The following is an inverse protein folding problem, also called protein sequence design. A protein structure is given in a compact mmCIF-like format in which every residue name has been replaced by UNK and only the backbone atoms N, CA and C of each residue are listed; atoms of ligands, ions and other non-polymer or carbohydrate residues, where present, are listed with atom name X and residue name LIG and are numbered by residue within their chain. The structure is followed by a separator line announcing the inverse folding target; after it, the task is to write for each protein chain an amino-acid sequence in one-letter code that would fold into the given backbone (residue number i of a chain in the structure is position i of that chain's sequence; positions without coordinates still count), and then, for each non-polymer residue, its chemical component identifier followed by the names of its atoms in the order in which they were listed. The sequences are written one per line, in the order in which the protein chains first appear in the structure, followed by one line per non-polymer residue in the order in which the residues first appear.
data_IF_423780386049
#
_entry.id   IF_423780386049
#
_cell.length_a   1.000
_cell.length_b   1.000
_cell.length_c   1.000
_cell.angle_alpha   90.00
_cell.angle_beta   90.00
_cell.angle_gamma   90.00
#
_symmetry.space_group_name_H-M   'P 1'
#
loop_
_entity.id
_entity.type
_entity.pdbx_description
1 polymer ?
#
# COMPACT_ATOMS: atom_id res chain seq x y z
N UNK A 1 -4.32 -0.23 15.04
CA UNK A 1 -3.79 0.73 13.65
C UNK A 1 -2.75 0.97 14.70
N UNK A 2 -1.99 1.75 13.73
CA UNK A 2 -0.59 2.19 14.25
C UNK A 2 -0.48 3.85 13.74
N UNK A 3 -0.65 4.66 13.84
CA UNK A 3 -0.70 6.31 13.81
C UNK A 3 0.82 6.58 12.53
N UNK A 4 0.40 6.10 11.72
CA UNK A 4 1.39 6.47 10.27
C UNK A 4 1.59 8.06 10.23
N UNK A 5 1.34 8.86 10.52
CA UNK A 5 0.75 10.19 9.97
C UNK A 5 1.85 11.32 10.02
N UNK A 6 2.82 10.76 11.25
CA UNK A 6 4.03 11.19 11.53
C UNK A 6 5.10 10.84 10.20
N UNK A 7 4.86 9.67 9.96
CA UNK A 7 5.45 8.75 8.69
C UNK A 7 5.57 9.01 7.36
N UNK A 8 4.19 9.81 7.17
CA UNK A 8 3.53 9.80 5.64
C UNK A 8 4.04 11.02 5.74
N UNK A 9 4.59 12.09 6.31
CA UNK A 9 4.30 13.76 5.85
C UNK A 9 6.12 13.36 5.62
N UNK A 10 6.99 12.82 6.20
CA UNK A 10 8.00 12.62 5.94
C UNK A 10 8.71 11.49 4.59
N UNK A 11 7.61 11.02 4.04
CA UNK A 11 8.05 9.73 3.49
C UNK A 11 8.00 10.24 1.92
N UNK A 12 8.76 10.06 0.68
CA UNK A 12 8.74 11.04 -0.30
C UNK A 12 7.70 10.44 -0.95
N UNK A 13 6.72 11.39 -1.63
CA UNK A 13 5.31 10.67 -2.22
C UNK A 13 5.68 9.83 -3.87
N UNK A 14 5.62 9.13 -4.16
CA UNK A 14 5.61 8.26 -5.24
C UNK A 14 4.27 9.08 -6.01
N UNK A 15 4.96 9.54 -7.24
CA UNK A 15 4.20 10.02 -8.18
C UNK A 15 4.00 9.57 -9.41
N UNK A 16 3.33 8.29 -9.37
CA UNK A 16 2.70 7.46 -10.64
C UNK A 16 1.29 8.11 -11.02
N UNK A 17 1.69 8.63 -11.99
CA UNK A 17 -0.07 9.16 -12.94
C UNK A 17 -0.74 7.66 -12.40
N UNK A 18 -2.12 7.82 -11.58
CA UNK A 18 -2.66 7.03 -11.43
C UNK A 18 -3.95 6.94 -12.61
N UNK A 19 -4.39 6.36 -13.51
CA UNK A 19 -5.01 6.24 -14.88
C UNK A 19 -6.40 6.72 -14.25
N UNK A 20 -6.67 7.75 -15.55
CA UNK A 20 -8.04 8.50 -15.21
C UNK A 20 -9.26 7.31 -15.46
N UNK A 21 -10.12 7.45 -14.26
CA UNK A 21 -11.45 6.68 -14.56
C UNK A 21 -11.98 5.75 -16.19
N UNK A 22 -11.99 7.56 -16.96
CA UNK A 22 -12.77 7.70 -18.12
C UNK A 22 -11.67 6.50 -19.13
N UNK A 23 -10.26 6.49 -18.81
CA UNK A 23 -9.58 5.74 -19.58
C UNK A 23 -9.89 4.00 -19.82
N UNK A 24 -9.83 3.57 -18.13
CA UNK A 24 -10.15 2.38 -17.90
C UNK A 24 -11.24 2.09 -18.42
N UNK A 25 -12.47 2.65 -18.62
CA UNK A 25 -13.39 2.28 -19.06
C UNK A 25 -13.66 2.09 -20.28
N UNK A 26 -13.04 2.84 -21.21
CA UNK A 26 -13.00 2.75 -22.77
C UNK A 26 -11.77 1.68 -22.74
N UNK A 27 -10.83 1.75 -22.17
CA UNK A 27 -9.93 0.08 -22.33
C UNK A 27 -10.97 -1.08 -21.70
N UNK A 28 -12.19 -1.24 -21.39
CA UNK A 28 -13.06 -2.75 -21.40
C UNK A 28 -13.86 -2.16 -22.01
N UNK A 29 -14.30 -1.17 -23.10
CA UNK A 29 -15.52 -1.05 -23.98
C UNK A 29 -15.41 -2.24 -24.74
N UNK A 30 -16.85 -3.05 -25.16
CA UNK A 30 -16.81 -4.51 -25.80
C UNK A 30 -16.40 -5.67 -25.45
N UNK A 31 -15.51 -5.47 -24.16
CA UNK A 31 -15.60 -7.24 -23.15
C UNK A 31 -17.06 -7.63 -22.58
N UNK A 32 -16.80 -8.66 -23.09
CA UNK A 32 -18.27 -9.60 -22.54
C UNK A 32 -18.26 -10.11 -21.27
N UNK A 33 -17.20 -10.13 -20.72
CA UNK A 33 -17.05 -10.74 -19.49
C UNK A 33 -15.58 -9.92 -18.43
N UNK A 34 -16.09 -10.40 -17.23
CA UNK A 34 -15.12 -8.94 -16.12
C UNK A 34 -15.61 -10.57 -15.24
N UNK A 35 -14.08 -9.64 -14.65
CA UNK A 35 -13.86 -10.62 -13.29
C UNK A 35 -13.28 -9.33 -12.47
N UNK A 36 -13.20 -9.51 -10.78
CA UNK A 36 -12.60 -8.60 -9.92
C UNK A 36 -11.76 -9.35 -9.40
N UNK A 37 -10.61 -8.84 -9.24
CA UNK A 37 -9.57 -9.60 -7.70
C UNK A 37 -9.98 -9.01 -7.17
N UNK A 38 -9.96 -9.01 -5.81
CA UNK A 38 -10.03 -7.97 -4.46
C UNK A 38 -8.74 -8.44 -3.89
N UNK A 39 -7.66 -7.18 -3.67
CA UNK A 39 -6.73 -7.27 -2.89
C UNK A 39 -6.88 -6.29 -1.90
N UNK A 40 -7.61 -6.25 -0.72
CA UNK A 40 -8.20 -5.64 0.55
C UNK A 40 -6.73 -6.24 1.13
N UNK A 41 -6.52 -7.42 1.10
CA UNK A 41 -5.75 -7.98 2.17
C UNK A 41 -3.76 -7.93 1.44
N UNK A 42 -3.84 -7.29 0.27
CA UNK A 42 -2.36 -7.31 -0.41
C UNK A 42 -1.16 -6.33 -0.10
N UNK A 43 -2.00 -5.25 0.47
CA UNK A 43 -0.97 -4.19 1.47
C UNK A 43 0.25 -5.48 2.67
N UNK A 44 -0.38 -6.47 2.98
CA UNK A 44 0.46 -7.71 4.02
C UNK A 44 1.08 -8.63 2.94
N UNK A 45 0.84 -8.85 1.79
CA UNK A 45 1.65 -9.69 0.93
C UNK A 45 2.71 -8.94 0.09
N UNK A 46 3.17 -8.04 0.20
CA UNK A 46 4.28 -7.26 -0.03
C UNK A 46 5.21 -6.84 0.76
N UNK A 47 6.72 -7.69 0.69
CA UNK A 47 7.20 -7.25 1.86
C UNK A 47 7.83 -5.77 1.83
N UNK A 48 8.16 -5.21 3.03
CA UNK A 48 8.81 -4.16 3.23
C UNK A 48 10.68 -4.35 2.94
N UNK A 49 11.33 -3.55 2.14
CA UNK A 49 12.77 -3.50 1.95
C UNK A 49 13.10 -3.56 3.71
N UNK A 50 14.62 -4.48 3.92
CA UNK A 50 14.94 -4.73 4.98
C UNK A 50 15.77 -3.26 5.39
N UNK A 51 15.99 -2.55 4.50
CA UNK A 51 16.28 -1.11 4.97
C UNK A 51 15.27 0.09 5.36
N UNK A 52 14.28 -0.14 5.36
CA UNK A 52 12.78 0.50 5.51
C UNK A 52 12.00 -0.10 6.63
N UNK A 53 12.28 -1.20 7.07
CA UNK A 53 11.34 -1.93 8.35
C UNK A 53 11.60 -1.02 9.58
N UNK A 54 13.20 -0.76 9.53
CA UNK A 54 13.04 0.26 10.81
C UNK A 54 12.23 1.32 10.90
N UNK A 55 11.64 2.29 9.66
CA UNK A 55 11.08 3.36 9.73
C UNK A 55 9.38 2.91 10.25
N UNK A 56 9.12 1.87 9.93
CA UNK A 56 7.85 1.31 10.91
C UNK A 56 7.72 0.59 11.86
N UNK A 57 9.05 0.78 12.34
CA UNK A 57 8.71 0.47 13.95
C UNK A 57 7.41 0.85 15.25
N UNK A 58 6.89 0.40 15.79
CA UNK A 58 6.01 0.77 16.70
C UNK A 58 6.20 0.61 17.74
N UNK A 59 5.63 0.81 19.12
CA UNK A 59 5.92 0.34 20.58
C UNK A 59 4.64 -0.21 20.91
N UNK A 60 4.64 -1.42 21.62
CA UNK A 60 3.40 -1.83 22.13
C UNK A 60 3.76 -1.88 23.65
N UNK A 61 3.59 -1.51 25.01
CA UNK A 61 4.08 -0.94 26.28
C UNK A 61 5.40 -0.97 26.40
N UNK A 62 6.26 -2.02 26.47
CA UNK A 62 7.83 -1.82 26.72
C UNK A 62 8.26 -2.67 25.69
N UNK A 63 7.83 -3.51 24.46
CA UNK A 63 8.35 -3.76 23.44
C UNK A 63 8.28 -3.22 22.31
N UNK A 64 9.43 -2.66 21.61
CA UNK A 64 9.63 -2.67 19.71
C UNK A 64 9.14 -3.23 19.07
N UNK A 65 8.33 -3.09 18.14
CA UNK A 65 8.29 -4.03 16.77
C UNK A 65 8.61 -3.23 15.32
N UNK A 66 8.64 -4.28 14.45
CA UNK A 66 8.70 -3.93 12.95
C UNK A 66 8.06 -4.30 12.12
N UNK A 67 7.75 -3.96 11.05
CA UNK A 67 6.54 -4.66 9.74
C UNK A 67 7.98 -5.14 9.50
N UNK A 68 7.63 -6.37 8.34
CA UNK A 68 8.27 -6.99 7.85
C UNK A 68 7.77 -6.75 6.48
N UNK A 69 6.37 -6.07 6.46
CA UNK A 69 5.35 -6.22 5.46
C UNK A 69 4.38 -5.14 5.39
N UNK A 70 3.93 -4.30 4.12
CA UNK A 70 3.12 -3.11 4.17
C UNK A 70 1.70 -3.50 4.90
N UNK A 71 1.87 -2.11 4.94
CA UNK A 71 0.25 -1.90 5.97
C UNK A 71 -0.19 -1.09 5.16
#
# INVERSE_FOLDING_TARGET
CVDYRGLKAITKRSMEPQPHVDQLLEDTRGACWFSKLDLSSAYHQFRIRAEDQVKTSFRVTERQYEFAVGT
#
